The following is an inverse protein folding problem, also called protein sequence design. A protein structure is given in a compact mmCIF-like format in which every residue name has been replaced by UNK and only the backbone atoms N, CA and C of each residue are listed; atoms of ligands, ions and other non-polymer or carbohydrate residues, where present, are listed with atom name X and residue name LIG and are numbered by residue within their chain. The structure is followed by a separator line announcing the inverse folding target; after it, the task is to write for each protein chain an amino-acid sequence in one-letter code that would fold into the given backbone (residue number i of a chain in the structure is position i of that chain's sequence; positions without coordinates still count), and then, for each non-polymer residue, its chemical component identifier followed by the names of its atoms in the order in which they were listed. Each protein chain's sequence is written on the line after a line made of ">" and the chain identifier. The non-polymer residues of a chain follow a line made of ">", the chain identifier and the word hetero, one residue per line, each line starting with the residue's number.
data_IF_322904403658
#
_entry.id   IF_322904403658
#
_cell.length_a   1.000
_cell.length_b   1.000
_cell.length_c   1.000
_cell.angle_alpha   90.00
_cell.angle_beta   90.00
_cell.angle_gamma   90.00
#
_symmetry.space_group_name_H-M   'P 1'
#
loop_
_entity.id
_entity.type
_entity.pdbx_description
1 polymer ?
#
# COMPACT_ATOMS: atom_id res chain seq x y z
N UNK A 1 -2.58 -6.93 -1.49
CA UNK A 1 -1.73 -5.92 -1.76
C UNK A 1 -0.90 -6.03 -0.49
N UNK A 2 -0.83 -6.27 0.63
CA UNK A 2 0.11 -5.82 1.86
C UNK A 2 0.83 -6.66 2.03
N UNK A 3 0.97 -8.15 1.33
CA UNK A 3 2.21 -9.20 0.98
C UNK A 3 2.85 -8.42 -0.02
N UNK A 4 2.32 -8.11 -0.72
CA UNK A 4 3.64 -7.69 -2.11
C UNK A 4 4.33 -6.78 -1.36
N UNK A 5 3.97 -5.57 -0.61
CA UNK A 5 5.04 -4.82 -0.28
C UNK A 5 5.80 -5.02 1.30
N UNK A 6 5.48 -5.99 1.99
CA UNK A 6 6.03 -6.86 2.73
C UNK A 6 7.10 -7.49 2.14
N UNK A 7 7.23 -8.15 0.67
CA UNK A 7 8.01 -8.92 0.16
C UNK A 7 9.19 -7.49 -0.58
N UNK A 8 8.34 -6.72 -0.80
CA UNK A 8 9.32 -5.46 -1.42
C UNK A 8 10.47 -4.97 -0.14
N UNK A 9 9.77 -4.68 1.02
CA UNK A 9 10.49 -4.09 2.60
C UNK A 9 11.56 -5.35 2.45
N UNK A 10 11.27 -6.51 2.90
CA UNK A 10 12.37 -7.65 2.80
C UNK A 10 13.69 -7.79 2.21
N UNK A 11 12.93 -7.18 0.71
CA UNK A 11 14.48 -6.95 -0.43
C UNK A 11 15.01 -6.59 -0.18
N UNK A 12 14.89 -4.99 -0.11
CA UNK A 12 15.46 -3.92 0.59
C UNK A 12 16.69 -4.26 1.18
N UNK A 13 16.35 -4.89 2.09
CA UNK A 13 17.34 -5.76 3.71
C UNK A 13 18.29 -6.25 3.44
N UNK A 14 18.19 -7.39 2.36
CA UNK A 14 18.54 -8.78 2.35
C UNK A 14 19.62 -8.81 1.11
N UNK A 15 19.45 -8.36 0.15
CA UNK A 15 20.06 -8.02 -1.32
C UNK A 15 19.96 -9.36 -2.00
N UNK A 16 18.95 -10.13 -1.84
CA UNK A 16 18.62 -11.26 -2.67
C UNK A 16 17.99 -11.75 -3.69
N UNK A 17 18.00 -12.76 -4.52
CA UNK A 17 17.67 -13.33 -5.78
C UNK A 17 16.00 -14.03 -5.12
N UNK A 18 16.79 -14.35 -4.12
CA UNK A 18 15.57 -15.66 -2.95
C UNK A 18 14.92 -15.25 -2.06
N UNK A 19 13.75 -14.70 -1.37
CA UNK A 19 13.40 -14.01 -0.40
C UNK A 19 12.91 -15.17 0.13
N UNK A 20 12.83 -15.74 1.88
CA UNK A 20 12.02 -16.65 2.46
C UNK A 20 11.34 -16.27 3.46
N UNK A 21 9.80 -16.49 3.69
CA UNK A 21 9.52 -16.13 4.54
C UNK A 21 8.73 -17.40 5.25
N UNK A 22 8.45 -17.68 6.74
CA UNK A 22 7.69 -18.38 7.10
C UNK A 22 6.11 -18.32 7.40
N UNK A 23 5.33 -19.00 7.38
CA UNK A 23 3.85 -18.99 7.82
C UNK A 23 3.56 -18.20 8.47
N UNK A 24 4.36 -17.70 10.46
CA UNK A 24 4.11 -17.30 11.05
C UNK A 24 4.45 -15.56 10.64
N UNK A 25 5.03 -15.34 9.85
CA UNK A 25 5.47 -14.16 9.46
C UNK A 25 4.55 -13.67 8.44
N UNK A 26 4.21 -14.63 7.61
CA UNK A 26 3.34 -13.73 6.59
C UNK A 26 1.97 -14.20 7.02
N UNK A 27 1.64 -14.64 7.81
CA UNK A 27 0.52 -14.28 8.93
C UNK A 27 0.49 -13.08 9.72
N UNK A 28 1.46 -12.93 10.11
CA UNK A 28 1.77 -11.52 10.67
C UNK A 28 2.13 -9.88 10.22
N UNK A 29 2.28 -9.91 9.13
CA UNK A 29 2.76 -9.03 7.44
C UNK A 29 1.14 -9.04 6.95
N UNK A 30 0.13 -9.90 7.13
CA UNK A 30 -1.02 -9.62 6.63
C UNK A 30 -2.31 -9.71 7.30
N UNK A 31 -2.08 -9.47 8.41
CA UNK A 31 -3.13 -9.63 9.45
C UNK A 31 -4.17 -10.70 9.26
N UNK A 32 -3.41 -11.93 8.93
CA UNK A 32 -4.50 -13.11 8.40
C UNK A 32 -4.67 -13.88 9.90
N UNK A 33 -6.25 -13.63 9.90
CA UNK A 33 -6.73 -14.36 11.07
C UNK A 33 -7.35 -15.75 11.48
N UNK A 34 -6.77 -16.25 9.92
CA UNK A 34 -7.40 -17.51 9.83
C UNK A 34 -6.65 -18.48 10.77
N UNK A 35 -6.86 -19.33 11.45
CA UNK A 35 -5.76 -20.58 11.82
C UNK A 35 -5.71 -22.21 11.36
N UNK A 36 -6.89 -21.88 10.15
CA UNK A 36 -6.53 -23.10 9.18
C UNK A 36 -5.06 -22.91 8.51
N UNK A 37 -4.32 -24.18 8.52
CA UNK A 37 -2.87 -23.93 7.61
C UNK A 37 -3.74 -23.91 6.23
N UNK A 38 -3.81 -24.89 5.80
CA UNK A 38 -5.29 -25.31 4.85
C UNK A 38 -5.18 -24.63 3.93
N UNK A 39 -6.10 -23.68 4.50
CA UNK A 39 -6.72 -22.68 3.65
C UNK A 39 -5.83 -21.29 3.07
N UNK A 40 -4.83 -21.30 4.37
CA UNK A 40 -3.92 -20.41 4.09
C UNK A 40 -3.09 -20.31 3.24
N UNK A 41 -2.68 -21.86 2.74
CA UNK A 41 -1.83 -22.42 1.75
C UNK A 41 -2.78 -21.65 0.46
N UNK A 42 -4.25 -22.53 0.51
CA UNK A 42 -4.91 -21.94 -0.71
C UNK A 42 -4.59 -20.39 -0.93
N UNK A 43 -4.80 -19.54 0.34
CA UNK A 43 -4.90 -18.07 -0.46
C UNK A 43 -3.45 -17.85 -0.89
N UNK A 44 -2.81 -17.99 -0.25
CA UNK A 44 -1.22 -17.56 -0.63
C UNK A 44 -1.04 -18.17 -1.95
N UNK A 45 -1.17 -19.65 -2.24
CA UNK A 45 -1.34 -19.45 -4.02
C UNK A 45 -1.96 -18.88 -4.78
N UNK A 46 -3.28 -18.51 -4.28
CA UNK A 46 -3.89 -17.59 -5.59
C UNK A 46 -3.48 -16.49 -5.59
N UNK A 47 -3.06 -15.70 -4.48
CA UNK A 47 -2.29 -14.49 -4.17
C UNK A 47 -0.72 -14.47 -5.25
N UNK A 48 -0.25 -15.60 -5.15
CA UNK A 48 1.31 -16.03 -5.99
C UNK A 48 0.78 -16.16 -7.66
N UNK A 49 -0.32 -16.70 -7.74
CA UNK A 49 -0.71 -16.74 -8.94
C UNK A 49 -0.89 -15.35 -10.16
N UNK A 50 -1.85 -14.36 -8.88
CA UNK A 50 -1.52 -13.01 -9.33
C UNK A 50 -0.64 -12.19 -9.17
N UNK A 51 0.05 -12.85 -8.65
CA UNK A 51 1.86 -11.80 -8.69
C UNK A 51 2.54 -12.42 -9.80
N UNK A 52 2.37 -13.04 -10.62
CA UNK A 52 2.88 -14.34 -11.46
C UNK A 52 2.30 -13.68 -12.53
N UNK A 53 1.43 -12.80 -12.60
CA UNK A 53 0.96 -11.90 -13.49
C UNK A 53 1.10 -10.30 -14.05
N UNK A 54 1.96 -10.05 -12.84
CA UNK A 54 2.75 -8.82 -12.64
C UNK A 54 4.23 -8.90 -13.83
N UNK A 55 3.65 -8.70 -15.38
CA UNK A 55 3.93 -8.43 -16.01
C UNK A 55 4.61 -6.95 -16.68
N UNK A 56 5.36 -6.47 -16.90
CA UNK A 56 6.05 -5.16 -17.74
C UNK A 56 6.32 -5.34 -18.98
N UNK A 57 5.96 -4.12 -19.81
CA UNK A 57 6.29 -3.98 -20.99
C UNK A 57 6.65 -2.88 -21.22
N UNK A 58 8.04 -3.06 -21.58
CA UNK A 58 8.76 -2.06 -22.43
C UNK A 58 8.58 -1.86 -23.95
N UNK A 59 8.81 -0.68 -24.61
CA UNK A 59 9.07 -0.73 -25.87
C UNK A 59 9.98 0.48 -26.47
N UNK A 60 11.05 -0.11 -27.33
CA UNK A 60 11.76 1.41 -27.80
C UNK A 60 11.48 1.30 -29.09
N UNK A 61 11.92 2.34 -29.95
CA UNK A 61 12.15 1.99 -31.58
C UNK A 61 12.20 0.71 -32.50
N UNK A 62 13.19 -0.31 -31.49
CA UNK A 62 14.05 -1.01 -32.34
C UNK A 62 13.52 -2.51 -31.76
N UNK A 63 12.82 -2.55 -30.36
CA UNK A 63 12.35 -3.92 -29.47
C UNK A 63 11.41 -3.44 -28.50
N UNK A 64 11.10 -5.06 -28.46
CA UNK A 64 9.59 -4.72 -27.63
C UNK A 64 10.68 -5.76 -26.60
N UNK A 65 10.12 -5.69 -25.44
CA UNK A 65 10.45 -6.35 -24.15
C UNK A 65 9.35 -6.41 -23.04
N UNK A 66 9.29 -8.18 -22.52
CA UNK A 66 8.53 -8.45 -21.82
C UNK A 66 9.69 -8.69 -20.26
N UNK A 67 8.87 -8.23 -19.28
CA UNK A 67 9.50 -8.23 -18.05
C UNK A 67 8.35 -9.44 -17.00
N UNK A 68 8.86 -9.89 -16.41
CA UNK A 68 8.19 -10.52 -15.13
C UNK A 68 8.59 -10.44 -13.93
N UNK A 69 8.27 -9.84 -13.22
CA UNK A 69 8.62 -9.64 -11.55
C UNK A 69 9.43 -10.30 -10.87
N UNK A 70 8.56 -11.80 -10.66
CA UNK A 70 9.01 -12.55 -9.93
C UNK A 70 9.12 -14.16 -11.10
N UNK A 71 10.12 -14.29 -10.96
CA UNK A 71 10.28 -15.61 -11.39
C UNK A 71 10.22 -17.15 -10.80
N UNK A 72 10.09 -17.29 -9.49
CA UNK A 72 9.69 -18.21 -9.20
C UNK A 72 9.05 -18.11 -7.17
N UNK A 73 8.11 -19.09 -7.44
CA UNK A 73 7.14 -19.36 -5.72
C UNK A 73 7.34 -20.72 -5.40
N UNK A 74 7.61 -21.16 -4.23
CA UNK A 74 7.95 -22.31 -3.78
C UNK A 74 7.53 -22.37 -2.24
N UNK A 75 6.63 -22.82 -2.09
CA UNK A 75 5.72 -23.34 -0.81
C UNK A 75 5.70 -24.43 -0.23
N UNK A 76 6.87 -24.56 0.87
CA UNK A 76 6.53 -25.84 1.69
C UNK A 76 5.95 -25.84 2.96
N UNK A 77 5.04 -26.86 2.84
CA UNK A 77 4.00 -27.09 3.59
C UNK A 77 4.35 -27.98 5.04
N UNK A 78 5.83 -28.57 4.84
CA UNK A 78 6.44 -29.41 6.13
C UNK A 78 6.87 -28.18 6.84
N UNK A 79 7.73 -27.64 6.10
CA UNK A 79 8.76 -26.62 6.97
C UNK A 79 7.92 -25.26 6.95
N UNK A 80 6.75 -25.45 6.15
CA UNK A 80 5.94 -23.74 6.62
C UNK A 80 6.43 -22.19 6.49
N UNK A 81 7.26 -22.56 4.90
CA UNK A 81 7.73 -21.28 4.59
C UNK A 81 6.99 -21.10 3.02
N UNK A 82 7.58 -20.15 2.77
CA UNK A 82 7.18 -19.23 1.34
C UNK A 82 8.94 -19.23 0.81
N UNK A 83 9.34 -19.03 -0.18
CA UNK A 83 10.63 -18.97 -1.47
C UNK A 83 9.92 -18.17 -2.42
N UNK A 84 10.40 -16.65 -2.61
CA UNK A 84 10.01 -16.04 -3.28
C UNK A 84 10.87 -16.04 -4.34
N UNK A 85 11.14 -16.11 -5.36
CA UNK A 85 12.49 -15.77 -6.33
C UNK A 85 12.21 -14.32 -7.43
N UNK A 86 13.16 -13.66 -7.46
CA UNK A 86 12.84 -12.19 -8.42
C UNK A 86 14.02 -12.51 -9.65
N UNK A 87 12.95 -11.78 -10.55
CA UNK A 87 13.89 -11.31 -11.77
C UNK A 87 15.40 -10.77 -11.83
N UNK A 88 16.57 -10.75 -11.70
CA UNK A 88 17.72 -9.81 -11.42
C UNK A 88 17.74 -9.16 -12.31
N UNK A 89 17.30 -9.26 -13.31
CA UNK A 89 17.52 -8.24 -14.32
C UNK A 89 16.12 -6.99 -13.77
N UNK A 90 15.22 -7.20 -12.83
CA UNK A 90 14.41 -5.88 -12.41
C UNK A 90 15.05 -5.75 -11.01
N UNK A 91 15.71 -6.24 -10.05
CA UNK A 91 15.96 -5.67 -8.78
C UNK A 91 16.20 -4.61 -8.99
N UNK A 92 16.45 -3.58 -9.86
CA UNK A 92 16.14 -1.95 -9.88
C UNK A 92 14.48 -1.53 -10.04
N UNK A 93 13.35 -2.16 -10.34
CA UNK A 93 12.18 -2.21 -10.01
C UNK A 93 11.86 -1.77 -8.62
N UNK A 94 12.67 -3.08 -8.11
CA UNK A 94 12.17 -3.35 -6.40
C UNK A 94 12.90 -2.37 -5.64
N UNK A 95 14.41 -1.94 -6.08
CA UNK A 95 15.31 -1.28 -5.31
C UNK A 95 14.76 0.42 -5.76
N UNK A 96 14.33 0.73 -6.83
CA UNK A 96 13.42 2.16 -7.27
C UNK A 96 12.26 2.14 -6.30
N UNK A 97 11.06 0.94 -5.96
CA UNK A 97 10.49 1.20 -5.40
C UNK A 97 10.32 1.45 -3.71
N UNK A 98 11.58 0.71 -3.40
CA UNK A 98 11.84 0.89 -1.61
C UNK A 98 12.91 2.27 -1.75
N UNK A 99 13.13 3.36 -2.58
CA UNK A 99 14.52 4.13 -2.88
C UNK A 99 12.95 5.61 -2.78
N UNK A 100 12.00 5.29 -3.63
CA UNK A 100 11.08 6.35 -3.54
C UNK A 100 10.15 5.83 -1.74
N UNK A 101 10.03 4.49 -1.29
CA UNK A 101 9.73 4.46 -0.30
C UNK A 101 10.66 4.06 0.86
N UNK A 102 10.81 4.77 2.05
CA UNK A 102 11.96 4.51 2.93
C UNK A 102 10.96 3.23 3.95
N UNK A 103 11.89 2.66 4.65
CA UNK A 103 11.95 1.05 5.12
C UNK A 103 10.44 1.36 6.18
N UNK A 104 10.38 2.57 7.04
CA UNK A 104 9.58 3.59 7.55
C UNK A 104 8.17 3.50 7.23
N UNK A 105 8.13 3.80 5.93
CA UNK A 105 6.88 4.11 5.12
C UNK A 105 5.93 2.60 4.75
N UNK A 106 6.67 2.00 4.26
CA UNK A 106 6.44 0.64 4.18
C UNK A 106 5.90 -0.39 5.30
N UNK A 107 6.56 0.02 6.43
CA UNK A 107 6.31 -0.68 7.54
C UNK A 107 4.84 0.51 7.99
N UNK A 108 4.67 1.97 7.81
CA UNK A 108 3.78 1.91 8.26
C UNK A 108 2.35 1.94 7.31
N UNK A 109 2.90 1.98 6.07
CA UNK A 109 1.77 0.98 5.05
C UNK A 109 0.91 -0.15 5.33
N UNK A 110 1.89 -0.80 5.42
CA UNK A 110 1.29 -2.04 5.77
C UNK A 110 0.95 -2.26 7.11
N UNK A 111 1.15 -1.28 8.21
CA UNK A 111 0.11 -1.31 9.41
C UNK A 111 -0.77 -0.88 9.38
N UNK A 112 -1.27 0.38 8.75
CA UNK A 112 -2.72 0.72 8.41
C UNK A 112 -4.02 -0.83 7.90
N UNK A 113 -4.82 -0.79 8.52
CA UNK A 113 -5.81 -1.69 8.13
C UNK A 113 -7.07 -1.17 7.24
N UNK A 114 -7.65 0.20 7.43
CA UNK A 114 -8.37 0.78 6.52
C UNK A 114 -7.96 1.00 5.33
N UNK A 115 -8.91 0.42 3.77
CA UNK A 115 -8.73 0.52 2.84
C UNK A 115 -8.77 2.20 2.40
N UNK A 116 -9.51 2.77 2.55
CA UNK A 116 -9.93 4.44 2.42
C UNK A 116 -8.41 4.50 3.15
N UNK A 117 -7.78 4.70 4.12
CA UNK A 117 -6.65 5.15 5.04
C UNK A 117 -5.32 4.73 3.86
N UNK A 118 -5.33 3.63 3.13
CA UNK A 118 -4.24 2.92 2.50
C UNK A 118 -4.01 3.87 1.59
N UNK A 119 -5.25 4.31 0.68
CA UNK A 119 -5.36 4.92 -0.17
C UNK A 119 -5.26 6.11 0.18
N UNK A 120 -6.04 6.82 1.08
CA UNK A 120 -5.08 8.27 1.58
C UNK A 120 -3.62 8.48 1.71
N UNK A 121 -2.91 7.40 2.61
CA UNK A 121 -1.61 7.42 3.15
C UNK A 121 -0.55 7.77 1.19
N UNK A 122 -1.11 6.56 0.66
CA UNK A 122 -0.64 7.04 -0.79
C UNK A 122 -0.79 8.45 -1.27
N UNK A 123 -1.92 8.62 -1.32
CA UNK A 123 -2.09 10.15 -1.97
C UNK A 123 -1.20 11.02 -1.01
N UNK A 124 -1.38 11.46 0.10
CA UNK A 124 -0.55 11.71 0.65
C UNK A 124 1.28 11.79 0.72
N UNK A 125 1.33 11.30 0.83
CA UNK A 125 2.62 10.16 0.57
C UNK A 125 3.16 11.09 -0.41
N UNK A 126 2.59 10.88 -1.46
CA UNK A 126 2.83 12.16 -3.15
C UNK A 126 3.54 13.24 -3.26
N UNK A 127 2.72 13.87 -1.64
CA UNK A 127 2.86 15.49 -1.58
C UNK A 127 3.67 15.80 -0.46
N UNK A 128 4.58 14.59 0.01
CA UNK A 128 5.36 14.72 1.14
C UNK A 128 6.41 16.12 0.96
N UNK A 129 7.22 16.52 0.03
CA UNK A 129 8.00 17.43 0.40
C UNK A 129 7.27 18.40 0.21
N UNK A 130 5.63 19.35 -0.03
CA UNK A 130 4.75 20.08 0.46
C UNK A 130 4.37 20.19 1.38
N UNK A 131 3.96 18.87 2.23
CA UNK A 131 3.23 18.80 3.24
C UNK A 131 1.49 19.08 2.69
N UNK A 132 1.17 19.48 1.53
CA UNK A 132 -0.04 20.02 0.81
C UNK A 132 -0.39 19.52 -0.10
N UNK A 133 -2.24 18.97 -0.17
CA UNK A 133 -2.72 18.65 -0.88
C UNK A 133 -3.92 19.00 -1.16
N UNK A 134 -4.60 19.44 -2.21
CA UNK A 134 -6.10 19.58 -2.29
C UNK A 134 -6.97 18.73 -3.91
N UNK A 135 -7.98 18.34 -3.53
CA UNK A 135 -8.21 17.30 -4.79
C UNK A 135 -9.88 17.61 -4.86
N UNK A 136 -10.59 17.58 -5.92
CA UNK A 136 -11.71 17.92 -5.94
C UNK A 136 -12.87 16.43 -5.14
N UNK A 137 -14.19 17.05 -4.89
CA UNK A 137 -14.56 15.81 -4.12
C UNK A 137 -14.66 14.55 -4.78
N UNK A 138 -15.10 14.67 -6.67
CA UNK A 138 -15.18 14.00 -7.55
C UNK A 138 -14.25 13.57 -7.25
N UNK A 139 -12.96 13.63 -8.02
CA UNK A 139 -11.69 13.04 -8.14
C UNK A 139 -11.49 12.30 -6.56
N UNK A 140 -11.82 12.59 -5.44
CA UNK A 140 -11.30 12.05 -4.67
C UNK A 140 -12.35 10.63 -4.05
N UNK A 141 -13.46 11.28 -4.45
CA UNK A 141 -14.42 9.53 -4.63
C UNK A 141 -13.59 8.56 -5.62
N UNK A 142 -13.24 8.91 -6.48
CA UNK A 142 -12.88 8.33 -7.69
C UNK A 142 -11.47 7.50 -7.47
N UNK A 143 -10.77 8.14 -6.81
CA UNK A 143 -9.20 7.42 -5.77
C UNK A 143 -9.66 6.84 -5.14
N UNK A 144 -10.83 6.81 -4.05
CA UNK A 144 -10.88 6.18 -2.96
C UNK A 144 -11.74 5.10 -3.26
N UNK A 145 -12.52 4.78 -4.79
CA UNK A 145 -13.51 3.98 -4.58
C UNK A 145 -14.74 4.05 -3.65
N UNK A 146 -15.44 5.27 -3.50
CA UNK A 146 -16.56 5.73 -2.72
C UNK A 146 -17.46 5.19 -3.20
N UNK A 147 -18.78 4.79 -2.98
CA UNK A 147 -19.70 4.13 -3.33
C UNK A 147 -20.71 5.31 -3.94
N UNK A 148 -21.01 5.67 -5.04
CA UNK A 148 -21.67 6.44 -5.30
C UNK A 148 -22.75 7.33 -4.67
N UNK A 149 -23.46 6.22 -4.03
CA UNK A 149 -24.35 6.93 -3.08
C UNK A 149 -23.79 7.44 -1.98
N UNK A 150 -23.08 7.41 -1.27
CA UNK A 150 -22.60 8.34 0.05
C UNK A 150 -22.32 9.96 -0.40
N UNK A 151 -23.11 10.45 1.04
CA UNK A 151 -23.34 11.69 0.97
C UNK A 151 -21.95 12.12 1.76
N UNK A 152 -22.01 13.44 1.63
CA UNK A 152 -20.82 14.11 2.44
C UNK A 152 -20.98 13.55 3.99
N UNK A 153 -21.96 13.67 4.18
CA UNK A 153 -22.34 13.19 5.97
C UNK A 153 -21.22 11.54 6.32
N UNK A 154 -22.20 10.95 4.99
CA UNK A 154 -21.94 9.77 4.85
C UNK A 154 -19.90 9.21 4.74
N UNK A 155 -19.23 10.27 3.83
CA UNK A 155 -17.79 10.58 3.24
C UNK A 155 -16.86 10.92 4.88
N UNK A 156 -17.52 11.61 5.97
CA UNK A 156 -17.08 12.12 6.70
C UNK A 156 -17.16 11.25 7.77
N UNK A 157 -18.19 10.36 7.78
CA UNK A 157 -18.60 9.36 9.08
C UNK A 157 -17.65 8.12 8.96
N UNK A 158 -17.88 7.63 7.04
CA UNK A 158 -17.33 6.24 7.35
C UNK A 158 -15.73 6.11 6.30
N UNK A 159 -15.35 7.50 5.91
CA UNK A 159 -13.91 7.53 5.36
C UNK A 159 -13.38 8.18 5.94
N UNK A 160 -13.43 9.63 6.01
CA UNK A 160 -12.27 10.61 6.38
C UNK A 160 -12.22 10.52 7.89
N UNK A 161 -13.19 10.74 9.30
CA UNK A 161 -12.99 10.16 10.21
C UNK A 161 -12.28 9.06 10.74
N UNK A 162 -12.57 7.58 10.35
CA UNK A 162 -11.64 6.11 10.63
C UNK A 162 -10.12 6.68 9.89
N UNK A 163 -10.27 7.45 8.48
CA UNK A 163 -8.98 7.58 7.97
C UNK A 163 -8.10 8.39 8.82
N UNK A 164 -8.12 9.48 9.27
CA UNK A 164 -7.74 10.48 10.04
C UNK A 164 -7.32 10.17 10.78
N UNK A 165 -8.11 9.05 11.71
CA UNK A 165 -7.87 8.55 13.31
C UNK A 165 -6.47 7.89 13.07
N UNK A 166 -6.14 6.91 11.73
CA UNK A 166 -5.54 5.98 11.94
C UNK A 166 -4.68 6.26 11.28
N UNK A 167 -4.25 7.41 10.44
CA UNK A 167 -3.23 8.80 9.66
C UNK A 167 -2.67 8.98 10.62
N UNK A 168 -3.56 9.58 11.77
CA UNK A 168 -2.51 10.38 12.64
C UNK A 168 -1.84 9.68 13.56
N UNK A 169 -1.42 8.60 13.41
CA UNK A 169 -0.92 7.88 13.57
C UNK A 169 0.74 7.97 12.98
N UNK A 170 0.93 7.95 11.88
CA UNK A 170 1.84 8.16 10.71
C UNK A 170 2.44 9.60 10.48
N UNK A 171 1.30 10.88 10.28
CA UNK A 171 1.45 12.11 10.07
C UNK A 171 1.63 13.27 11.08
N UNK A 172 2.26 13.80 11.18
CA UNK A 172 2.50 15.13 11.92
C UNK A 172 1.77 16.33 11.48
N UNK A 173 0.67 17.27 12.46
CA UNK A 173 -0.21 17.89 12.15
C UNK A 173 -1.08 17.84 11.10
N UNK A 174 -1.50 16.19 10.26
CA UNK A 174 -2.33 16.14 9.59
C UNK A 174 -3.99 16.46 10.27
N UNK A 175 -4.49 18.08 9.37
CA UNK A 175 -5.16 18.10 8.94
C UNK A 175 -6.20 17.85 7.83
N UNK A 176 -7.70 17.96 8.13
CA UNK A 176 -8.65 18.16 6.33
C UNK A 176 -9.71 19.09 6.82
N UNK A 177 -9.84 19.94 5.78
CA UNK A 177 -10.45 21.25 5.66
C UNK A 177 -11.59 20.85 4.25
N UNK A 178 -12.73 20.91 4.72
CA UNK A 178 -13.74 21.01 3.35
C UNK A 178 -13.86 22.43 2.89
N UNK A 179 -13.31 22.65 1.62
CA UNK A 179 -13.64 23.96 1.42
C UNK A 179 -15.37 23.57 -0.10
N UNK A 180 -15.72 24.61 0.50
CA UNK A 180 -17.38 24.72 -0.53
C UNK A 180 -17.08 25.28 -1.74
N UNK A 181 -17.88 24.97 -2.43
CA UNK A 181 -18.27 25.78 -3.99
C UNK A 181 -18.54 27.28 -3.84
N UNK A 182 -17.95 27.86 -4.80
CA UNK A 182 -18.71 29.33 -4.75
C UNK A 182 -20.06 29.43 -4.98
N UNK A 183 -20.63 29.03 -5.05
CA UNK A 183 -22.66 29.14 -5.10
C UNK A 183 -22.93 28.19 -3.98
N UNK A 184 -23.91 27.74 -3.44
CA UNK A 184 -24.79 27.29 -2.72
C UNK A 184 -23.65 26.72 -1.34
N UNK A 185 -24.28 25.37 -0.50
CA UNK A 185 -23.21 24.95 0.88
C UNK A 185 -22.96 23.38 0.33
N UNK A 186 -22.81 23.04 -0.94
CA UNK A 186 -21.61 21.95 -1.50
C UNK A 186 -20.37 22.19 -1.25
N UNK A 187 -19.87 20.84 -0.55
CA UNK A 187 -18.31 20.75 -0.89
C UNK A 187 -17.94 20.80 -2.28
N UNK A 188 -17.04 21.38 -2.60
CA UNK A 188 -16.54 21.11 -4.12
C UNK A 188 -14.81 20.65 -3.65
N UNK A 189 -14.04 20.70 -2.78
CA UNK A 189 -12.62 20.07 -2.80
C UNK A 189 -12.40 19.75 -1.31
N UNK A 190 -11.48 19.08 -1.07
CA UNK A 190 -10.93 18.59 0.36
C UNK A 190 -9.54 19.15 0.20
N UNK A 191 -9.47 19.68 1.33
CA UNK A 191 -7.61 20.29 1.51
C UNK A 191 -6.71 19.33 2.95
N UNK A 192 -5.86 18.40 2.16
CA UNK A 192 -5.36 18.34 3.29
C UNK A 192 -3.67 18.94 3.60
N UNK A 193 -3.44 19.40 4.87
CA UNK A 193 -2.58 20.12 5.21
C UNK A 193 -1.78 18.71 6.24
N UNK A 194 -0.22 18.93 6.34
CA UNK A 194 0.94 18.11 7.40
C UNK A 194 2.08 18.82 7.56
N UNK A 195 2.95 18.59 8.37
CA UNK A 195 4.12 18.61 8.50
C UNK A 195 5.33 17.63 7.91
N UNK A 196 4.49 16.50 7.87
CA UNK A 196 5.44 15.33 7.86
C UNK A 196 5.47 13.83 8.10
N UNK A 197 6.34 12.84 7.98
CA UNK A 197 6.06 11.82 8.81
C UNK A 197 6.46 11.92 9.96
N UNK A 198 5.97 11.04 10.91
CA UNK A 198 6.38 10.79 12.67
C UNK A 198 7.55 10.15 12.54
N UNK A 199 8.70 10.67 13.20
CA UNK A 199 9.77 9.90 13.12
C UNK A 199 9.97 8.87 14.14
N UNK A 200 8.99 8.37 14.85
CA UNK A 200 8.86 7.51 16.05
C UNK A 200 7.97 6.41 15.48
N UNK A 201 8.56 4.79 15.56
CA UNK A 201 7.54 3.55 15.38
C UNK A 201 6.35 3.82 16.03
N UNK A 202 5.04 3.56 15.64
CA UNK A 202 3.70 3.76 16.17
C UNK A 202 3.94 2.98 17.33
N UNK A 203 3.78 3.40 18.39
CA UNK A 203 3.61 2.44 19.85
C UNK A 203 2.26 2.19 19.69
N UNK A 204 2.26 0.77 19.70
CA UNK A 204 0.93 0.02 19.60
C UNK A 204 0.80 -0.10 21.07
N UNK A 205 -0.23 0.80 21.27
CA UNK A 205 -1.71 0.56 22.42
C UNK A 205 -2.58 -0.25 22.38
#
# INVERSE_FOLDING_TARGET
>A
MDLFFALCARMKDKGVENIRFSFEELKELSDYKMTATKAFVADLEKLYKDMLNLSYRTENDDEIEYFVLFNGFKIDKKQKFVEVRVNQDLDYIINGLTTEFSRFELSAFTSIRSTYAKTLFRLLMQYRSTGYYVVSIEDFRELLDIPEYYQMGNIDQKVLKPAMKELHNYFENLEVTKIKAKKGNKIAKLEFTFTGLKTNKPSVT
#
